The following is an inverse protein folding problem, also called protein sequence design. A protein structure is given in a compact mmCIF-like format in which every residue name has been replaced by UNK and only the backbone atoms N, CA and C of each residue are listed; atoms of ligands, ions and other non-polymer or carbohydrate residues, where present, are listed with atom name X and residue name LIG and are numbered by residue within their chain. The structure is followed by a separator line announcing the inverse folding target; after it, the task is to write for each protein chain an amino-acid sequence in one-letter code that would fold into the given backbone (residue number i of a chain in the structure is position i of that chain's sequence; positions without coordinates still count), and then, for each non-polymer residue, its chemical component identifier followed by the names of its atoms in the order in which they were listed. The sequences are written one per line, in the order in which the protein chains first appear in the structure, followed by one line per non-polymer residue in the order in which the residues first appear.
data_IF_808430627774
#
_entry.id   IF_808430627774
#
_cell.length_a   1.000
_cell.length_b   1.000
_cell.length_c   1.000
_cell.angle_alpha   90.00
_cell.angle_beta   90.00
_cell.angle_gamma   90.00
#
_symmetry.space_group_name_H-M   'P 1'
#
loop_
_entity.id
_entity.type
_entity.pdbx_description
1 polymer ?
#
# COMPACT_ATOMS: atom_id res chain seq x y z
N UNK A 1 -12.13 0.57 6.99
CA UNK A 1 -11.16 1.97 7.11
C UNK A 1 -10.61 1.90 5.71
N UNK A 2 -10.48 3.61 4.79
CA UNK A 2 -10.13 4.08 3.91
C UNK A 2 -8.95 4.54 4.03
N UNK A 3 -7.68 4.30 3.47
CA UNK A 3 -6.87 4.84 3.35
C UNK A 3 -6.22 5.23 1.97
N UNK A 4 -5.49 6.40 1.75
CA UNK A 4 -4.93 6.79 0.77
C UNK A 4 -3.37 6.79 0.74
N UNK A 5 -2.84 5.69 -0.56
CA UNK A 5 -1.14 5.11 -0.47
C UNK A 5 -1.06 5.60 -1.65
N UNK A 6 0.11 6.32 -1.07
CA UNK A 6 0.84 7.08 -2.20
C UNK A 6 2.57 6.11 -2.49
N UNK A 7 2.40 5.94 -3.61
CA UNK A 7 4.01 5.13 -3.93
C UNK A 7 4.93 5.91 -4.36
N UNK A 8 6.38 5.91 -4.01
CA UNK A 8 7.51 6.37 -4.26
C UNK A 8 7.89 4.98 -4.95
N UNK A 9 8.67 5.07 -6.21
CA UNK A 9 9.33 4.35 -6.72
C UNK A 9 11.11 4.64 -6.59
N UNK A 10 12.17 3.83 -5.97
CA UNK A 10 13.13 3.82 -6.02
C UNK A 10 13.90 4.74 -4.60
N UNK A 11 12.53 4.47 -3.42
CA UNK A 11 13.13 4.28 -2.12
C UNK A 11 12.43 3.83 -1.38
N UNK A 12 12.60 2.86 -0.28
CA UNK A 12 12.39 2.20 0.64
C UNK A 12 11.73 3.04 1.98
N UNK A 13 11.10 3.38 2.03
CA UNK A 13 10.16 4.08 3.62
C UNK A 13 8.71 4.10 3.44
N UNK A 14 8.19 4.07 4.64
CA UNK A 14 6.93 3.83 5.38
C UNK A 14 6.70 4.95 6.27
N UNK A 15 5.58 6.49 5.60
CA UNK A 15 4.93 7.28 6.25
C UNK A 15 3.37 7.15 6.65
N UNK A 16 2.92 7.19 7.66
CA UNK A 16 1.50 6.90 7.93
C UNK A 16 0.91 8.59 8.64
N UNK A 17 -0.02 9.60 7.91
CA UNK A 17 -0.02 10.75 8.51
C UNK A 17 -1.86 10.41 8.53
N UNK A 18 -2.19 10.03 9.70
CA UNK A 18 -3.84 10.12 9.34
C UNK A 18 -4.53 8.59 8.51
N UNK A 19 -4.75 9.27 7.65
CA UNK A 19 -5.69 9.05 6.47
C UNK A 19 -4.66 8.57 5.41
N UNK A 20 -3.36 9.53 5.07
CA UNK A 20 -2.39 9.42 3.86
C UNK A 20 -1.32 7.89 4.30
N UNK A 21 -1.17 6.79 3.59
CA UNK A 21 0.17 6.27 3.40
C UNK A 21 1.07 6.23 2.88
N UNK A 22 2.04 7.49 2.90
CA UNK A 22 3.31 7.11 1.88
C UNK A 22 4.64 5.88 1.84
N UNK A 23 4.72 5.36 1.18
CA UNK A 23 5.27 4.66 1.20
C UNK A 23 6.40 4.28 -0.23
N UNK A 24 7.70 4.18 -0.40
CA UNK A 24 8.45 3.67 -0.96
C UNK A 24 8.87 2.29 -1.85
N UNK A 25 8.87 1.64 -2.51
CA UNK A 25 8.85 0.41 -3.22
C UNK A 25 9.87 0.74 -4.09
N UNK A 26 10.83 -0.48 -4.08
CA UNK A 26 11.74 -0.72 -4.77
C UNK A 26 11.57 -1.35 -5.70
N UNK A 27 10.55 -2.56 -5.79
CA UNK A 27 9.95 -3.11 -6.81
C UNK A 27 9.30 -2.45 -7.95
N UNK A 28 9.50 -2.83 -9.06
CA UNK A 28 8.97 -2.39 -10.26
C UNK A 28 7.65 -3.00 -10.42
N UNK A 29 6.46 -2.03 -10.93
CA UNK A 29 5.09 -2.47 -11.23
C UNK A 29 4.81 -3.47 -12.38
N UNK A 30 5.73 -4.75 -11.88
CA UNK A 30 5.40 -5.34 -13.42
C UNK A 30 4.87 -6.48 -12.77
N UNK A 31 3.90 -7.36 -13.14
CA UNK A 31 3.29 -8.79 -12.73
C UNK A 31 2.02 -8.18 -11.45
N UNK A 32 1.98 -6.64 -10.55
CA UNK A 32 1.51 -6.53 -9.44
C UNK A 32 1.84 -6.86 -8.16
N UNK A 33 3.27 -6.53 -8.80
CA UNK A 33 4.66 -7.25 -6.99
C UNK A 33 4.58 -6.03 -6.69
N UNK A 34 4.38 -4.76 -7.06
CA UNK A 34 4.25 -3.46 -6.55
C UNK A 34 3.01 -3.67 -4.83
N UNK A 35 2.00 -4.44 -6.11
CA UNK A 35 0.62 -4.54 -4.68
C UNK A 35 0.97 -5.53 -3.80
N UNK A 36 1.37 -6.08 -3.97
CA UNK A 36 2.09 -7.30 -2.91
C UNK A 36 2.88 -6.75 -1.84
N UNK A 37 3.86 -6.13 -2.57
CA UNK A 37 4.88 -5.96 -1.47
C UNK A 37 4.13 -4.51 -0.23
N UNK A 38 3.27 -3.34 -1.30
CA UNK A 38 2.49 -2.64 -0.39
C UNK A 38 1.55 -3.17 0.47
N UNK A 39 1.01 -4.52 0.11
CA UNK A 39 -0.24 -4.85 1.12
C UNK A 39 0.55 -6.06 2.17
N UNK A 40 1.81 -6.64 1.82
CA UNK A 40 2.46 -6.57 3.24
C UNK A 40 3.16 -5.95 4.07
N UNK A 41 3.64 -4.57 3.66
CA UNK A 41 3.69 -3.57 4.47
C UNK A 41 3.03 -2.86 5.46
N UNK A 42 1.74 -2.86 5.00
CA UNK A 42 0.56 -2.50 5.42
C UNK A 42 -0.10 -3.12 6.74
N UNK A 43 0.36 -4.64 5.81
CA UNK A 43 -0.19 -6.13 7.07
C UNK A 43 0.45 -5.73 8.15
N UNK A 44 2.10 -5.57 7.96
CA UNK A 44 3.07 -5.63 9.07
C UNK A 44 2.75 -4.46 10.08
N UNK A 45 2.32 -3.52 9.52
CA UNK A 45 2.07 -1.71 9.92
C UNK A 45 1.18 -1.94 11.04
N UNK A 46 0.42 -2.41 10.61
CA UNK A 46 -1.22 -2.72 11.20
C UNK A 46 -1.75 -3.96 12.09
N UNK A 47 -0.53 -4.45 11.68
CA UNK A 47 -0.38 -6.16 12.69
C UNK A 47 -1.75 -7.06 11.85
N UNK A 48 -2.23 -6.78 10.67
CA UNK A 48 -3.14 -7.21 10.03
C UNK A 48 -3.10 -8.46 9.44
N UNK A 49 -4.29 -9.20 8.80
CA UNK A 49 -3.87 -10.36 8.05
C UNK A 49 -4.07 -9.21 6.29
N UNK A 50 -3.10 -9.90 5.38
CA UNK A 50 -3.27 -9.08 4.23
C UNK A 50 -4.44 -9.00 3.31
N UNK A 51 -5.26 -10.48 3.65
CA UNK A 51 -6.80 -10.46 3.25
C UNK A 51 -7.35 -9.52 3.57
N UNK A 52 -7.41 -8.93 4.60
CA UNK A 52 -8.20 -8.04 5.28
C UNK A 52 -7.87 -6.59 4.65
N UNK A 53 -7.11 -6.63 3.73
CA UNK A 53 -6.33 -5.14 2.65
C UNK A 53 -6.47 -5.21 1.58
N UNK A 54 -7.72 -4.32 0.91
CA UNK A 54 -7.95 -4.80 -0.19
C UNK A 54 -7.84 -3.29 -0.88
N UNK A 55 -7.25 -3.48 -2.39
CA UNK A 55 -6.80 -2.35 -3.22
C UNK A 55 -7.98 -2.16 -3.86
N UNK A 56 -9.27 -0.87 -3.40
CA UNK A 56 -10.32 -0.44 -4.13
C UNK A 56 -10.12 0.08 -5.59
N UNK A 57 -9.00 1.24 -5.42
CA UNK A 57 -8.46 2.37 -6.57
C UNK A 57 -7.03 2.08 -6.75
N UNK A 58 -6.56 2.83 -8.09
CA UNK A 58 -5.55 2.82 -8.59
C UNK A 58 -4.42 1.97 -8.87
N UNK A 59 -4.76 0.59 -9.29
CA UNK A 59 -4.02 -0.83 -9.53
C UNK A 59 -2.83 0.24 -10.28
N UNK A 60 -3.21 1.11 -11.51
CA UNK A 60 -2.08 1.26 -12.15
C UNK A 60 -1.49 2.47 -11.62
N UNK A 61 -1.96 3.32 -10.93
CA UNK A 61 -1.41 4.32 -10.37
C UNK A 61 -0.55 4.35 -9.44
N UNK A 62 0.12 5.29 -8.70
CA UNK A 62 1.04 5.39 -7.93
C UNK A 62 0.02 6.24 -6.45
N UNK A 63 -0.76 6.39 -7.12
CA UNK A 63 -1.78 6.80 -5.82
C UNK A 63 -3.11 5.51 -5.71
N UNK A 64 -3.03 5.05 -4.72
CA UNK A 64 -3.56 4.25 -4.50
C UNK A 64 -4.73 4.23 -3.30
N UNK A 65 -6.08 3.86 -3.19
CA UNK A 65 -7.05 3.51 -2.49
C UNK A 65 -6.84 2.35 -1.82
N UNK A 66 -6.75 2.44 -0.72
CA UNK A 66 -6.88 0.78 0.32
C UNK A 66 -7.77 0.79 1.12
N UNK A 67 -8.74 -0.28 0.95
CA UNK A 67 -9.62 -0.95 2.38
C UNK A 67 -9.14 -1.44 2.85
N UNK A 68 -9.06 -1.61 4.38
CA UNK A 68 -8.80 -2.56 5.73
C UNK A 68 -10.40 -2.87 6.11
N UNK A 69 -10.65 -4.15 5.96
CA UNK A 69 -12.05 -4.42 6.31
C UNK A 69 -11.42 -5.53 7.41
N UNK A 70 -11.30 -4.75 9.00
CA UNK A 70 -10.86 -5.25 9.80
C UNK A 70 -11.88 -5.74 10.89
#
# INVERSE_FOLDING_TARGET
MIYKVQVQFSKDFLKIEKDQVSMGIKSKPIKGEANKEIIKKIAKYFAISTTAIEIKSGHKSKEKIIEISQ
#
